data_IF_645718380516
#
_entry.id   IF_645718380516
#
_cell.length_a   1.000
_cell.length_b   1.000
_cell.length_c   1.000
_cell.angle_alpha   90.00
_cell.angle_beta   90.00
_cell.angle_gamma   90.00
#
_symmetry.space_group_name_H-M   'P 1'
#
loop_
_entity.id
_entity.type
_entity.pdbx_description
1 polymer ?
#
# COMPACT_ATOMS: atom_id res chain seq x y z
N UNK A 1 30.84 -19.93 51.41
CA UNK A 1 31.72 -20.77 51.11
C UNK A 1 32.61 -20.60 50.20
N UNK A 2 33.82 -21.09 50.78
CA UNK A 2 35.27 -20.57 49.57
C UNK A 2 35.31 -21.07 48.41
N UNK A 3 34.95 -20.03 47.23
CA UNK A 3 34.31 -20.54 45.91
C UNK A 3 35.46 -21.37 45.65
N UNK A 4 36.59 -21.48 46.21
CA UNK A 4 37.93 -22.71 45.24
C UNK A 4 37.45 -23.95 45.35
N UNK A 5 36.73 -24.18 46.34
CA UNK A 5 36.15 -25.87 46.21
C UNK A 5 35.37 -26.31 44.66
N UNK A 6 34.68 -25.36 44.34
CA UNK A 6 34.65 -25.46 42.77
C UNK A 6 34.95 -25.85 41.68
N UNK A 7 35.91 -24.60 41.73
CA UNK A 7 37.45 -24.56 40.98
C UNK A 7 38.19 -25.98 40.50
N UNK A 8 38.29 -26.59 41.75
CA UNK A 8 38.97 -27.77 41.42
C UNK A 8 38.39 -28.84 41.40
N UNK A 9 37.25 -28.91 40.74
CA UNK A 9 36.64 -30.18 40.88
C UNK A 9 36.63 -30.80 39.65
N UNK A 10 36.91 -32.57 39.34
CA UNK A 10 36.37 -32.64 38.01
C UNK A 10 35.84 -32.21 37.60
N UNK A 11 36.13 -32.79 36.24
CA UNK A 11 35.24 -32.26 35.17
C UNK A 11 33.42 -32.64 34.91
N UNK A 12 33.85 -33.82 35.15
CA UNK A 12 32.48 -35.04 35.37
C UNK A 12 31.61 -34.61 36.55
N UNK A 13 32.17 -34.56 37.60
CA UNK A 13 31.54 -34.19 38.54
C UNK A 13 30.98 -32.67 38.94
N UNK A 14 31.10 -32.02 38.23
CA UNK A 14 30.73 -30.32 37.71
C UNK A 14 29.76 -30.43 36.46
N UNK A 15 29.92 -31.49 35.78
CA UNK A 15 28.63 -31.25 34.89
C UNK A 15 27.96 -31.91 35.35
N UNK A 16 27.60 -33.02 36.26
CA UNK A 16 26.65 -33.70 37.39
C UNK A 16 26.17 -32.65 38.18
N UNK A 17 26.71 -32.22 39.19
CA UNK A 17 26.07 -30.78 39.53
C UNK A 17 25.63 -29.54 38.79
N UNK A 18 26.05 -29.26 37.51
CA UNK A 18 25.25 -28.31 36.86
C UNK A 18 24.03 -29.07 36.36
N UNK A 19 24.06 -30.22 35.95
CA UNK A 19 22.83 -30.49 35.43
C UNK A 19 21.58 -30.79 36.33
N UNK A 20 21.99 -30.46 37.97
CA UNK A 20 20.83 -30.29 38.56
C UNK A 20 20.45 -28.91 39.70
N UNK A 21 21.68 -28.17 38.93
CA UNK A 21 21.15 -27.30 39.05
C UNK A 21 20.17 -25.76 38.47
N UNK A 22 19.01 -25.32 38.90
CA UNK A 22 18.51 -24.37 38.21
C UNK A 22 19.37 -22.95 37.46
N UNK A 23 19.17 -22.29 36.51
CA UNK A 23 19.61 -21.30 35.92
C UNK A 23 19.56 -19.85 36.58
N UNK A 24 18.83 -19.58 37.55
CA UNK A 24 19.04 -19.04 38.87
C UNK A 24 20.03 -19.15 39.61
N UNK A 25 20.38 -20.28 39.91
CA UNK A 25 21.71 -20.87 40.96
C UNK A 25 22.91 -21.20 39.80
N UNK A 26 22.64 -20.98 38.53
CA UNK A 26 24.02 -21.41 37.33
C UNK A 26 24.46 -19.37 37.34
N UNK A 27 23.40 -18.39 36.85
CA UNK A 27 24.17 -16.99 37.13
C UNK A 27 24.70 -16.50 38.16
N UNK A 28 24.58 -16.43 39.28
CA UNK A 28 25.62 -16.43 40.38
C UNK A 28 26.63 -17.26 40.51
N UNK A 29 27.19 -18.68 40.25
CA UNK A 29 28.20 -19.04 39.94
C UNK A 29 29.10 -18.83 38.94
N UNK A 30 28.59 -18.48 37.32
CA UNK A 30 29.39 -18.05 36.63
C UNK A 30 29.66 -16.60 36.50
N UNK A 31 29.46 -15.85 37.97
CA UNK A 31 30.12 -14.57 38.54
C UNK A 31 31.10 -14.75 39.47
N UNK A 32 31.68 -15.97 40.01
CA UNK A 32 32.55 -16.25 41.35
C UNK A 32 33.76 -16.15 40.59
N UNK A 33 34.20 -16.64 39.58
CA UNK A 33 35.59 -16.65 38.95
C UNK A 33 35.78 -16.95 37.42
N UNK A 34 36.66 -16.45 36.77
CA UNK A 34 36.65 -16.24 35.49
C UNK A 34 37.11 -17.90 35.25
N UNK A 35 37.36 -18.54 35.95
CA UNK A 35 37.61 -20.27 35.75
C UNK A 35 36.24 -21.06 35.82
N UNK A 36 35.20 -20.49 36.91
CA UNK A 36 34.63 -20.91 37.10
C UNK A 36 33.19 -20.56 36.05
N UNK A 37 33.33 -18.93 35.41
CA UNK A 37 32.62 -18.94 34.27
C UNK A 37 32.86 -19.73 32.94
N UNK A 38 34.16 -20.26 32.80
CA UNK A 38 34.88 -20.39 31.75
C UNK A 38 34.15 -22.28 31.36
N UNK A 39 34.13 -22.28 33.05
CA UNK A 39 33.52 -23.73 33.25
C UNK A 39 31.71 -24.35 33.06
N UNK A 40 31.13 -23.00 33.76
CA UNK A 40 30.00 -22.90 33.97
C UNK A 40 28.95 -22.61 32.12
N UNK A 41 29.50 -21.83 31.95
CA UNK A 41 29.58 -20.74 30.05
C UNK A 41 28.90 -22.18 29.85
N UNK A 42 29.54 -22.82 28.77
CA UNK A 42 28.93 -24.10 28.09
C UNK A 42 27.38 -24.41 28.66
N UNK A 43 27.43 -25.21 29.54
CA UNK A 43 26.27 -25.69 30.31
C UNK A 43 25.49 -24.65 30.41
N UNK A 44 24.95 -23.05 30.80
CA UNK A 44 24.94 -22.09 30.70
C UNK A 44 23.76 -22.37 28.89
N UNK A 45 24.69 -22.09 28.25
CA UNK A 45 24.67 -21.54 26.82
C UNK A 45 24.08 -23.20 26.22
N UNK A 46 24.59 -24.03 26.01
CA UNK A 46 24.73 -24.94 25.26
C UNK A 46 23.93 -26.46 25.71
N UNK A 47 22.87 -26.59 26.91
CA UNK A 47 22.35 -27.84 27.23
C UNK A 47 21.68 -28.72 26.43
N UNK A 48 22.07 -29.77 25.96
CA UNK A 48 21.32 -30.36 24.68
C UNK A 48 19.26 -31.14 25.08
N UNK A 49 18.86 -30.54 26.49
CA UNK A 49 17.97 -31.35 26.93
C UNK A 49 16.70 -30.56 26.56
N UNK A 50 15.67 -31.58 26.11
CA UNK A 50 14.41 -30.64 25.08
C UNK A 50 13.39 -30.03 26.56
N UNK A 51 13.82 -29.47 27.13
CA UNK A 51 12.60 -28.77 28.47
C UNK A 51 13.67 -27.53 28.35
N UNK A 52 15.14 -27.97 27.99
CA UNK A 52 16.33 -26.15 28.16
C UNK A 52 15.94 -25.49 26.66
N UNK A 53 15.88 -26.37 26.04
CA UNK A 53 15.90 -25.64 24.56
C UNK A 53 14.86 -24.72 24.49
N UNK A 54 13.75 -24.84 24.88
CA UNK A 54 12.98 -23.78 25.07
C UNK A 54 12.85 -22.44 25.70
N UNK A 55 13.58 -22.50 27.43
CA UNK A 55 14.55 -21.51 27.66
C UNK A 55 15.91 -21.05 27.29
N UNK A 56 16.45 -22.00 26.71
CA UNK A 56 17.69 -21.13 25.98
C UNK A 56 17.43 -20.53 24.61
N UNK A 57 16.34 -20.84 24.13
CA UNK A 57 15.87 -19.94 23.08
C UNK A 57 15.64 -18.76 23.24
N UNK A 58 14.32 -18.86 24.50
CA UNK A 58 13.81 -17.71 25.36
C UNK A 58 14.70 -16.62 25.82
N UNK A 59 15.90 -17.27 26.49
CA UNK A 59 16.79 -16.39 26.70
C UNK A 59 17.87 -15.76 25.85
N UNK A 60 17.82 -16.35 24.41
CA UNK A 60 18.56 -15.89 23.04
C UNK A 60 17.94 -14.98 22.12
N UNK A 61 16.40 -14.81 22.27
CA UNK A 61 15.39 -14.08 21.97
C UNK A 61 15.63 -12.61 22.74
N UNK A 62 15.29 -13.02 24.44
CA UNK A 62 15.55 -11.78 24.85
C UNK A 62 16.63 -11.31 24.98
N UNK A 63 18.19 -11.73 24.82
CA UNK A 63 19.16 -10.96 24.80
C UNK A 63 19.39 -10.45 23.13
N UNK A 64 18.84 -10.76 22.25
CA UNK A 64 18.56 -10.23 21.00
C UNK A 64 17.43 -8.84 21.06
N UNK A 65 16.86 -9.45 22.02
CA UNK A 65 15.45 -7.96 21.99
C UNK A 65 16.61 -6.74 22.63
N UNK A 66 16.74 -7.24 24.00
CA UNK A 66 17.51 -5.94 24.77
C UNK A 66 18.83 -5.67 24.18
N UNK A 67 19.50 -6.33 23.35
CA UNK A 67 20.78 -5.36 22.69
C UNK A 67 22.23 -6.27 23.21
N UNK A 68 21.81 -7.34 24.03
CA UNK A 68 22.50 -7.85 24.57
C UNK A 68 23.87 -8.41 23.81
N UNK A 69 25.10 -7.85 23.48
CA UNK A 69 25.05 -8.09 22.33
C UNK A 69 27.03 -9.33 22.77
N UNK A 70 27.63 -9.13 24.04
CA UNK A 70 27.75 -9.96 25.11
C UNK A 70 27.41 -11.52 25.08
N UNK A 71 26.08 -11.12 25.30
CA UNK A 71 25.32 -12.37 25.60
C UNK A 71 25.24 -13.29 24.17
N UNK A 72 24.72 -12.27 23.40
CA UNK A 72 24.50 -12.77 22.02
C UNK A 72 25.90 -13.78 21.19
N UNK A 73 26.92 -13.10 21.54
CA UNK A 73 28.30 -13.82 21.11
C UNK A 73 28.52 -14.57 22.08
N UNK A 74 28.52 -14.78 23.58
CA UNK A 74 28.25 -16.33 24.39
C UNK A 74 27.67 -17.23 24.01
N UNK A 75 26.52 -16.68 23.46
CA UNK A 75 25.53 -18.04 22.69
C UNK A 75 25.76 -18.81 21.04
N UNK A 76 26.39 -17.57 20.23
CA UNK A 76 26.62 -18.25 19.30
C UNK A 76 28.09 -18.88 19.15
N UNK A 77 28.77 -18.51 20.55
CA UNK A 77 30.04 -19.51 20.68
C UNK A 77 29.86 -20.60 21.13
N UNK A 78 29.08 -20.75 22.21
CA UNK A 78 29.24 -22.45 22.81
C UNK A 78 27.94 -22.86 22.06
N UNK A 79 27.13 -22.89 21.59
CA UNK A 79 26.33 -23.51 21.46
C UNK A 79 26.21 -23.64 19.36
N UNK A 80 27.04 -24.64 19.46
CA UNK A 80 27.42 -25.71 18.18
C UNK A 80 26.19 -26.04 16.98
N UNK A 81 25.12 -26.15 17.95
CA UNK A 81 23.46 -26.44 17.14
C UNK A 81 23.25 -25.28 16.72
N UNK A 82 23.58 -23.81 16.95
CA UNK A 82 23.02 -22.59 15.95
C UNK A 82 24.69 -23.09 14.66
N UNK A 83 24.13 -23.93 13.99
CA UNK A 83 25.01 -24.25 12.81
C UNK A 83 23.42 -23.84 11.99
N UNK A 84 23.78 -22.17 11.28
CA UNK A 84 23.39 -21.22 10.77
C UNK A 84 22.93 -22.22 8.77
N UNK A 85 23.70 -23.31 8.88
CA UNK A 85 24.08 -24.07 7.55
C UNK A 85 23.82 -26.01 7.56
N UNK A 86 22.66 -25.89 6.64
CA UNK A 86 22.29 -26.93 6.37
C UNK A 86 21.16 -28.16 6.75
N UNK A 87 20.47 -28.18 6.01
CA UNK A 87 19.61 -29.43 5.99
C UNK A 87 18.76 -30.02 7.12
N UNK A 88 19.14 -29.77 8.48
CA UNK A 88 18.48 -30.33 9.53
C UNK A 88 18.58 -29.45 10.14
N UNK A 89 16.66 -29.44 11.21
CA UNK A 89 15.98 -28.32 11.95
C UNK A 89 17.49 -28.49 13.08
N UNK A 90 17.58 -27.06 13.50
CA UNK A 90 17.35 -26.71 14.65
C UNK A 90 17.46 -25.16 15.05
N UNK A 91 17.50 -24.57 14.23
CA UNK A 91 17.16 -22.61 14.48
C UNK A 91 16.87 -22.02 12.88
N UNK A 92 16.52 -23.09 12.43
CA UNK A 92 16.00 -22.46 10.99
C UNK A 92 14.34 -22.28 11.33
N UNK A 93 14.08 -22.37 12.41
CA UNK A 93 12.25 -22.05 12.73
C UNK A 93 12.42 -20.43 12.24
N UNK A 94 11.53 -20.16 11.60
CA UNK A 94 10.79 -18.99 10.68
C UNK A 94 10.20 -18.43 11.75
N UNK A 95 9.71 -18.93 12.88
CA UNK A 95 8.80 -17.97 14.05
C UNK A 95 10.34 -17.40 14.83
N UNK A 96 11.64 -17.70 14.82
CA UNK A 96 12.18 -17.41 15.88
C UNK A 96 13.39 -16.08 15.10
N UNK A 97 13.70 -16.40 14.05
CA UNK A 97 14.07 -15.58 12.84
C UNK A 97 12.82 -14.38 12.92
N UNK A 98 11.79 -14.68 12.41
CA UNK A 98 10.42 -13.68 12.87
C UNK A 98 10.55 -12.43 13.75
N UNK A 99 10.95 -12.95 15.04
CA UNK A 99 10.91 -12.52 16.67
C UNK A 99 12.60 -12.07 16.42
N UNK A 100 13.21 -12.34 16.17
CA UNK A 100 14.71 -11.58 15.99
C UNK A 100 14.23 -10.18 15.17
N UNK A 101 14.17 -10.37 13.85
CA UNK A 101 14.16 -9.42 12.95
C UNK A 101 12.68 -8.16 13.41
N UNK A 102 11.70 -8.62 14.24
CA UNK A 102 10.98 -7.28 14.89
C UNK A 102 11.41 -6.89 15.79
N UNK A 103 12.40 -7.16 16.78
CA UNK A 103 12.69 -7.02 18.34
C UNK A 103 14.18 -6.31 18.59
N UNK A 104 15.00 -7.50 17.19
CA UNK A 104 16.80 -7.02 17.79
C UNK A 104 17.36 -6.10 17.47
N UNK A 105 18.18 -5.68 18.19
CA UNK A 105 18.70 -4.26 17.71
C UNK A 105 19.52 -4.43 16.87
N UNK A 106 19.54 -3.25 15.38
CA UNK A 106 20.15 -3.02 14.43
C UNK A 106 21.76 -3.86 14.87
N UNK A 107 22.65 -3.31 15.80
CA UNK A 107 24.06 -3.62 15.75
C UNK A 107 24.07 -5.74 16.50
N UNK A 108 23.23 -5.98 17.07
CA UNK A 108 23.23 -7.11 17.67
C UNK A 108 23.00 -8.50 16.24
N UNK A 109 21.56 -7.78 15.23
CA UNK A 109 21.48 -8.59 13.98
C UNK A 109 22.84 -8.50 13.45
N UNK A 110 23.53 -6.84 13.24
CA UNK A 110 24.81 -7.24 12.62
C UNK A 110 25.85 -8.38 13.07
N UNK A 111 25.76 -8.32 14.24
CA UNK A 111 26.90 -9.23 14.82
C UNK A 111 26.30 -11.12 14.75
N UNK A 112 25.03 -10.65 14.56
CA UNK A 112 24.12 -12.41 14.03
C UNK A 112 24.88 -12.96 13.01
N UNK A 113 24.99 -11.65 12.05
CA UNK A 113 25.21 -11.93 10.13
C UNK A 113 26.39 -12.31 10.38
N UNK A 114 27.48 -11.50 10.82
CA UNK A 114 28.79 -11.49 11.42
C UNK A 114 28.91 -12.78 11.56
N UNK A 115 28.35 -13.53 12.57
CA UNK A 115 28.40 -15.02 13.10
C UNK A 115 28.07 -15.83 12.32
N UNK A 116 27.60 -15.66 10.84
CA UNK A 116 27.11 -16.47 10.17
C UNK A 116 25.44 -16.76 9.96
N UNK A 117 24.68 -16.04 10.77
CA UNK A 117 23.52 -16.17 10.67
C UNK A 117 22.53 -15.91 8.84
N UNK A 118 21.67 -16.41 8.85
CA UNK A 118 21.07 -16.60 7.26
C UNK A 118 19.63 -16.60 7.29
N UNK A 119 18.98 -15.16 6.35
CA UNK A 119 17.90 -14.94 6.31
C UNK A 119 17.42 -15.78 4.92
N UNK A 120 17.50 -15.74 4.06
CA UNK A 120 17.31 -16.32 2.67
C UNK A 120 17.03 -17.57 2.54
N UNK A 121 17.00 -18.36 3.64
CA UNK A 121 16.84 -20.05 3.44
C UNK A 121 15.86 -20.33 3.65
N UNK A 122 14.90 -19.22 4.35
CA UNK A 122 13.32 -19.33 4.68
C UNK A 122 12.24 -18.32 3.69
N UNK A 123 13.17 -18.03 3.00
CA UNK A 123 12.36 -17.10 2.18
C UNK A 123 11.93 -17.61 1.07
N UNK A 124 11.51 -18.42 1.18
CA UNK A 124 11.16 -19.45 -0.43
C UNK A 124 9.89 -18.92 -1.48
N UNK A 125 9.40 -17.95 -0.59
CA UNK A 125 8.27 -17.19 -1.07
C UNK A 125 8.35 -15.47 -0.78
N UNK A 126 8.17 -15.05 -1.92
CA UNK A 126 8.37 -13.05 -2.04
C UNK A 126 7.23 -12.65 -1.15
N UNK A 127 6.39 -13.31 -0.49
CA UNK A 127 5.47 -13.32 0.63
C UNK A 127 5.88 -12.99 2.07
N UNK A 128 6.97 -14.11 2.02
CA UNK A 128 7.85 -14.40 3.15
C UNK A 128 8.63 -12.91 3.65
N UNK A 129 9.72 -12.54 2.52
CA UNK A 129 10.31 -11.67 2.12
C UNK A 129 9.96 -10.25 2.53
N UNK A 130 8.79 -10.26 1.94
CA UNK A 130 7.45 -9.52 2.59
C UNK A 130 7.15 -8.85 3.83
N UNK A 131 6.95 -9.77 4.29
CA UNK A 131 7.40 -9.80 5.87
C UNK A 131 7.43 -9.89 6.97
N UNK A 132 9.16 -10.03 6.27
CA UNK A 132 10.25 -10.19 7.06
C UNK A 132 10.96 -8.73 6.96
N UNK A 133 10.52 -8.14 5.78
CA UNK A 133 11.16 -6.72 5.53
C UNK A 133 10.58 -5.78 6.51
N UNK A 134 8.90 -5.85 6.29
CA UNK A 134 8.38 -5.18 6.60
C UNK A 134 8.23 -4.91 8.29
N UNK A 135 8.29 -6.12 9.18
CA UNK A 135 8.34 -5.98 10.97
C UNK A 135 9.16 -5.29 11.64
N UNK A 136 10.45 -5.24 11.02
CA UNK A 136 11.38 -4.77 11.77
C UNK A 136 11.37 -3.13 11.28
N UNK A 137 10.93 -2.84 10.09
CA UNK A 137 10.43 -1.57 9.99
C UNK A 137 9.62 -0.83 10.30
N UNK A 138 8.72 -1.53 11.16
CA UNK A 138 7.33 -1.00 11.60
C UNK A 138 7.32 -0.83 13.28
N UNK A 139 8.66 -1.61 13.60
CA UNK A 139 8.49 -1.83 14.98
C UNK A 139 9.74 -1.06 15.54
N UNK A 140 10.61 -0.40 14.84
CA UNK A 140 11.01 0.74 15.23
C UNK A 140 10.75 1.52 15.80
N UNK A 141 11.06 2.32 16.27
CA UNK A 141 10.40 3.83 17.09
C UNK A 141 11.04 5.03 16.31
N UNK A 142 12.03 4.89 16.46
CA UNK A 142 12.96 6.27 15.86
C UNK A 142 13.83 5.71 14.36
N UNK A 143 13.57 6.87 13.62
CA UNK A 143 14.23 6.79 12.00
C UNK A 143 15.66 6.07 12.21
N UNK A 144 16.74 6.85 12.99
CA UNK A 144 17.87 5.90 12.80
C UNK A 144 18.00 4.51 12.92
N UNK A 145 17.03 4.01 13.61
CA UNK A 145 17.30 2.33 14.16
C UNK A 145 16.58 1.59 12.81
N UNK A 146 15.65 2.35 12.19
CA UNK A 146 15.17 2.03 10.42
C UNK A 146 15.94 1.87 9.67
N UNK A 147 16.68 3.35 9.95
CA UNK A 147 17.47 3.56 8.43
C UNK A 147 18.96 2.02 8.70
N UNK A 148 19.44 1.65 10.32
CA UNK A 148 20.74 1.54 10.40
C UNK A 148 20.20 -0.39 10.09
N UNK A 149 19.08 -0.33 10.66
CA UNK A 149 18.55 -1.79 10.29
C UNK A 149 18.45 -2.09 8.90
N UNK A 150 17.55 -0.91 8.27
CA UNK A 150 17.70 -1.17 6.23
C UNK A 150 18.64 -1.49 6.09
N UNK A 151 20.18 -0.32 6.36
CA UNK A 151 21.60 -1.13 6.18
C UNK A 151 21.73 -2.38 5.96
N UNK A 152 21.76 -3.15 7.14
CA UNK A 152 22.03 -4.37 7.75
C UNK A 152 21.54 -5.21 6.81
N UNK A 153 19.60 -4.74 6.73
CA UNK A 153 19.13 -5.80 5.66
C UNK A 153 19.18 -5.78 4.25
N UNK A 154 19.99 -4.60 3.70
CA UNK A 154 20.43 -4.33 2.21
C UNK A 154 22.08 -5.20 2.48
N UNK A 155 22.78 -4.77 3.32
CA UNK A 155 24.08 -5.27 2.79
C UNK A 155 24.00 -7.11 2.99
N UNK A 156 23.15 -7.39 4.35
CA UNK A 156 22.80 -9.00 3.91
C UNK A 156 22.06 -9.33 3.08
N UNK A 157 20.92 -8.71 1.97
CA UNK A 157 20.88 -9.04 0.65
C UNK A 157 21.97 -8.92 -0.58
N UNK A 158 22.88 -8.18 -0.27
CA UNK A 158 24.09 -7.67 -1.13
C UNK A 158 25.19 -8.57 -1.48
N UNK A 159 24.98 -9.81 -0.30
CA UNK A 159 26.42 -10.66 -0.50
C UNK A 159 26.33 -12.04 -1.28
N UNK A 160 24.56 -12.02 -1.83
CA UNK A 160 24.68 -13.24 -2.72
C UNK A 160 23.47 -12.88 -4.03
N UNK A 161 23.41 -13.67 -5.03
CA UNK A 161 23.80 -13.08 -6.52
C UNK A 161 21.81 -13.02 -7.33
N UNK A 162 20.71 -13.86 -6.42
CA UNK A 162 20.08 -14.55 -7.64
C UNK A 162 18.40 -14.63 -6.89
N UNK A 163 17.81 -13.74 -5.04
CA UNK A 163 16.74 -13.52 -4.87
C UNK A 163 16.77 -12.53 -4.24
N UNK A 164 17.86 -11.51 -3.93
CA UNK A 164 17.95 -10.37 -3.66
C UNK A 164 17.91 -8.70 -4.14
N UNK A 165 17.69 -9.31 -5.37
CA UNK A 165 17.17 -7.79 -5.71
C UNK A 165 15.71 -7.40 -5.33
N UNK A 166 14.78 -8.34 -5.73
CA UNK A 166 13.59 -8.50 -5.37
C UNK A 166 13.34 -7.62 -3.64
N UNK A 167 13.64 -8.51 -2.70
CA UNK A 167 13.88 -7.56 -1.44
C UNK A 167 14.49 -6.41 -1.79
N UNK A 168 14.89 -6.38 -2.25
CA UNK A 168 15.87 -4.30 -2.22
C UNK A 168 14.42 -3.15 -2.83
N UNK A 169 13.86 -4.21 -4.07
CA UNK A 169 12.60 -3.25 -4.56
C UNK A 169 11.56 -3.79 -3.34
N UNK A 170 11.19 -4.52 -2.84
CA UNK A 170 10.50 -4.47 -1.59
C UNK A 170 10.59 -3.22 -0.84
N UNK A 171 12.44 -3.40 0.07
CA UNK A 171 12.42 -2.12 0.94
C UNK A 171 11.94 -0.75 0.16
N UNK A 172 12.25 -0.75 -0.94
CA UNK A 172 12.32 0.56 -1.57
C UNK A 172 10.76 0.95 -1.39
N UNK A 173 9.70 -0.23 -2.00
CA UNK A 173 8.18 0.74 -1.62
C UNK A 173 8.05 0.60 -0.13
N UNK A 174 8.22 -0.32 0.79
CA UNK A 174 7.98 -0.31 1.92
C UNK A 174 8.31 1.00 2.77
N UNK A 175 9.92 1.64 2.42
CA UNK A 175 10.39 2.69 2.57
C UNK A 175 9.47 4.46 2.14
N UNK A 176 9.56 3.86 1.06
CA UNK A 176 8.42 5.09 0.43
C UNK A 176 7.12 5.42 1.22
N UNK A 177 6.64 4.05 2.01
CA UNK A 177 5.41 4.23 2.35
C UNK A 177 5.69 4.51 4.11
N UNK A 178 6.79 4.39 4.33
CA UNK A 178 6.88 4.75 5.75
C UNK A 178 6.08 6.28 6.21
N UNK A 179 6.13 6.63 6.85
CA UNK A 179 5.40 8.45 7.24
C UNK A 179 6.77 9.29 7.84
N UNK A 180 8.19 8.65 7.97
CA UNK A 180 9.43 9.08 7.92
C UNK A 180 9.87 9.69 6.93
N UNK A 181 10.20 10.67 6.12
CA UNK A 181 10.64 10.92 4.59
C UNK A 181 11.97 10.67 4.24
N UNK A 182 12.18 9.43 4.03
CA UNK A 182 13.68 8.19 4.25
C UNK A 182 14.57 8.31 2.93
N UNK A 183 14.68 10.15 2.82
CA UNK A 183 15.37 10.33 1.52
C UNK A 183 16.48 9.33 1.43
N UNK A 184 17.52 9.67 2.07
CA UNK A 184 19.09 8.93 2.39
C UNK A 184 18.80 7.55 2.90
N UNK A 185 17.99 6.81 2.95
CA UNK A 185 17.54 5.34 2.60
C UNK A 185 17.12 4.72 1.62
N UNK A 186 16.29 5.78 0.86
CA UNK A 186 16.02 5.56 -1.15
C UNK A 186 16.74 5.28 -1.58
N UNK A 187 17.90 6.85 -1.37
CA UNK A 187 18.70 7.27 -2.25
C UNK A 187 19.67 5.87 -2.23
N UNK A 188 20.20 5.20 -0.72
CA UNK A 188 20.77 4.07 -0.84
C UNK A 188 20.22 3.07 -1.19
N UNK A 189 18.99 2.45 -1.01
CA UNK A 189 18.52 1.42 -1.63
C UNK A 189 19.03 1.70 -3.22
N UNK A 190 18.63 2.98 -3.84
CA UNK A 190 18.71 2.97 -5.37
C UNK A 190 19.99 2.81 -6.30
N UNK A 191 21.34 3.90 -5.01
CA UNK A 191 22.53 3.20 -5.19
C UNK A 191 22.84 1.64 -5.11
N UNK A 192 22.00 0.76 -4.37
CA UNK A 192 22.96 -0.38 -4.03
C UNK A 192 21.62 -1.46 -5.12
N UNK A 193 21.03 -0.79 -6.20
CA UNK A 193 20.56 -1.74 -7.39
C UNK A 193 18.68 -2.16 -7.15
N UNK A 194 18.45 -1.00 -6.20
CA UNK A 194 16.82 -1.42 -6.16
C UNK A 194 16.50 -0.54 -7.86
N UNK A 195 15.30 -1.41 -8.02
CA UNK A 195 14.76 -0.02 -9.69
C UNK A 195 13.47 -0.13 -9.11
N UNK A 196 12.76 1.16 -9.51
CA UNK A 196 11.94 1.36 -9.16
C UNK A 196 10.22 0.94 -10.63
N UNK A 197 11.05 0.72 -11.58
CA UNK A 197 9.74 0.57 -12.45
C UNK A 197 9.91 -1.47 -11.96
N UNK A 198 11.26 -2.20 -11.99
CA UNK A 198 10.89 -3.71 -11.31
C UNK A 198 10.19 -3.87 -9.79
N UNK A 199 10.06 -2.38 -8.90
CA UNK A 199 9.41 -2.80 -7.90
C UNK A 199 7.98 -2.87 -8.04
N UNK A 200 7.44 -2.14 -8.83
CA UNK A 200 5.90 -1.84 -8.86
C UNK A 200 5.69 -3.59 -9.40
N UNK A 201 6.17 -4.80 -9.60
CA UNK A 201 5.77 -6.19 -10.17
C UNK A 201 5.94 -6.67 -9.05
N UNK A 202 6.54 -6.57 -7.99
CA UNK A 202 7.12 -7.29 -6.96
C UNK A 202 5.80 -7.95 -6.07
N UNK A 203 4.61 -7.17 -6.20
CA UNK A 203 3.64 -7.80 -5.38
C UNK A 203 2.23 -7.70 -5.89
N UNK A 204 1.16 -8.51 -6.12
CA UNK A 204 -0.21 -8.46 -6.22
C UNK A 204 -0.48 -7.39 -5.97
N UNK A 205 -1.09 -6.23 -6.63
CA UNK A 205 -1.68 -4.94 -5.97
C UNK A 205 -0.72 -4.16 -5.17
N UNK A 206 0.29 -4.24 -5.85
CA UNK A 206 2.06 -3.22 -5.15
C UNK A 206 1.75 -2.07 -5.68
N UNK A 207 1.64 -1.00 -4.90
CA UNK A 207 1.45 0.39 -5.34
C UNK A 207 2.95 0.22 -6.72
N UNK A 208 3.05 1.23 -7.02
CA UNK A 208 4.11 2.01 -8.06
C UNK A 208 4.40 3.14 -6.69
N UNK A 209 5.97 2.70 -7.22
CA UNK A 209 7.39 3.53 -5.94
C UNK A 209 6.44 5.17 -6.46
N UNK A 210 6.76 5.62 -7.52
CA UNK A 210 6.38 7.01 -7.97
C UNK A 210 4.86 7.32 -7.60
N UNK A 211 4.00 6.58 -7.54
CA UNK A 211 2.50 7.05 -7.40
C UNK A 211 3.09 7.21 -5.93
N UNK A 212 3.03 6.40 -5.18
CA UNK A 212 2.84 6.39 -3.72
C UNK A 212 3.84 7.82 -3.71
N UNK A 213 5.01 8.19 -3.96
CA UNK A 213 5.41 9.45 -3.80
C UNK A 213 4.87 10.32 -4.09
N UNK A 214 4.37 10.60 -5.08
CA UNK A 214 3.40 11.81 -5.67
C UNK A 214 1.52 11.79 -4.75
N UNK A 215 1.30 10.44 -4.09
CA UNK A 215 0.19 10.69 -3.05
C UNK A 215 0.87 11.70 -1.80
N UNK A 216 2.22 11.19 -1.18
CA UNK A 216 2.42 12.28 -0.37
C UNK A 216 2.91 13.23 -0.73
N UNK A 217 3.28 13.76 -1.67
CA UNK A 217 3.58 15.13 -1.98
C UNK A 217 5.08 15.66 -1.90
N UNK A 218 5.97 13.90 -1.83
CA UNK A 218 6.81 14.03 -1.52
C UNK A 218 8.04 14.43 -2.61
N UNK A 219 8.46 15.68 -3.37
CA UNK A 219 8.93 16.20 -4.14
C UNK A 219 10.87 14.86 -4.47
N UNK A 220 11.18 15.43 -3.32
CA UNK A 220 12.40 14.72 -3.58
C UNK A 220 12.59 13.44 -3.79
N UNK A 221 11.39 12.57 -3.77
CA UNK A 221 11.69 11.22 -3.35
C UNK A 221 10.69 10.67 -5.17
N UNK A 222 10.08 11.74 -5.45
CA UNK A 222 9.84 11.17 -6.71
C UNK A 222 10.67 11.65 -7.80
N UNK A 223 12.18 12.81 -7.44
CA UNK A 223 12.39 12.91 -8.54
C UNK A 223 13.85 12.31 -8.51
N UNK A 224 13.80 11.83 -7.42
CA UNK A 224 15.48 10.97 -7.57
C UNK A 224 14.67 9.45 -8.02
N UNK A 225 13.54 9.08 -7.73
CA UNK A 225 13.03 7.78 -8.54
C UNK A 225 12.74 8.08 -9.89
N UNK A 226 12.32 9.33 -10.18
CA UNK A 226 12.31 9.59 -11.99
C UNK A 226 13.84 9.70 -12.37
N UNK A 227 15.06 10.01 -12.06
CA UNK A 227 16.21 9.87 -12.12
C UNK A 227 16.86 8.41 -12.22
N UNK A 228 16.15 7.73 -11.48
CA UNK A 228 16.28 6.33 -11.53
C UNK A 228 15.53 5.07 -12.70
N UNK A 229 14.99 5.81 -12.89
CA UNK A 229 14.14 4.99 -14.13
C UNK A 229 12.80 4.80 -14.18
N UNK A 230 11.98 5.20 -13.38
CA UNK A 230 10.71 5.41 -12.72
C UNK A 230 9.94 5.27 -13.79
N UNK A 231 9.00 4.54 -14.24
CA UNK A 231 7.93 4.88 -15.05
C UNK A 231 6.89 5.65 -14.87
N UNK A 232 6.56 6.79 -15.99
CA UNK A 232 5.17 7.68 -15.76
C UNK A 232 4.07 6.93 -15.99
N UNK A 233 4.15 5.39 -16.41
CA UNK A 233 2.50 5.08 -17.14
C UNK A 233 2.33 3.86 -15.57
N UNK A 234 3.28 3.74 -15.05
CA UNK A 234 3.24 3.44 -13.72
C UNK A 234 3.04 1.30 -14.27
N UNK A 235 2.05 0.71 -13.39
CA UNK A 235 1.75 -0.61 -13.41
C UNK A 235 1.01 -0.50 -14.59
N UNK A 236 1.06 -1.19 -16.22
CA UNK A 236 0.31 -1.76 -17.19
C UNK A 236 -0.49 -2.90 -16.30
N UNK A 237 -2.14 -2.68 -16.41
CA UNK A 237 -3.44 -4.01 -16.10
C UNK A 237 -3.55 -4.63 -17.25
N UNK A 238 -3.19 -5.50 -17.94
CA UNK A 238 -3.35 -6.46 -19.00
C UNK A 238 -4.78 -7.45 -18.16
N UNK A 239 -4.94 -7.50 -17.56
CA UNK A 239 -6.61 -8.12 -16.70
C UNK A 239 -6.90 -7.31 -15.29
N UNK A 240 -8.56 -7.18 -15.55
CA UNK A 240 -9.12 -6.67 -14.44
C UNK A 240 -8.02 -6.74 -12.99
N UNK A 241 -7.94 -5.89 -12.50
CA UNK A 241 -7.11 -6.31 -11.29
C UNK A 241 -8.02 -6.77 -9.79
N UNK A 242 -7.12 -7.93 -9.06
CA UNK A 242 -7.92 -8.47 -8.58
C UNK A 242 -8.21 -7.66 -7.40
N UNK A 243 -9.01 -8.02 -6.00
CA UNK A 243 -9.55 -7.24 -5.41
C UNK A 243 -9.50 -5.96 -4.91
N UNK A 244 -7.90 -5.74 -4.69
CA UNK A 244 -7.26 -5.14 -4.07
C UNK A 244 -6.41 -4.15 -4.20
N UNK A 245 -6.13 -3.82 -5.82
CA UNK A 245 -5.27 -3.09 -6.85
C UNK A 245 -6.36 -1.93 -6.70
N UNK A 246 -5.61 -0.39 -6.49
CA UNK A 246 -6.06 0.89 -6.92
C UNK A 246 -5.94 1.27 -7.80
N UNK A 247 -6.22 1.67 -8.89
CA UNK A 247 -5.94 2.94 -9.61
C UNK A 247 -4.54 3.89 -9.02
N UNK A 248 -4.39 4.26 -7.68
CA UNK A 248 -3.41 5.20 -7.52
C UNK A 248 -2.08 4.46 -7.64
N UNK A 249 -2.39 3.05 -7.94
CA UNK A 249 -0.96 2.65 -8.53
C UNK A 249 -0.44 3.46 -9.97
N UNK A 250 -1.24 4.17 -10.65
CA UNK A 250 -0.77 4.79 -11.94
C UNK A 250 0.01 6.29 -11.57
N UNK A 251 1.02 6.66 -11.63
CA UNK A 251 1.34 7.93 -11.40
C UNK A 251 0.03 9.11 -11.68
N UNK A 252 -0.54 8.81 -13.36
CA UNK A 252 -1.10 10.21 -13.57
C UNK A 252 -2.70 10.04 -12.78
N UNK A 253 -3.41 9.11 -12.00
CA UNK A 253 -4.22 8.93 -11.42
C UNK A 253 -3.76 9.28 -10.09
N UNK A 254 -2.91 8.82 -9.56
CA UNK A 254 -2.30 9.31 -8.30
C UNK A 254 -2.19 11.08 -7.97
N UNK A 255 -1.74 11.29 -9.51
CA UNK A 255 -1.70 12.96 -9.71
C UNK A 255 -2.79 13.73 -9.65
N UNK A 256 -3.56 13.11 -10.45
CA UNK A 256 -4.97 13.79 -10.40
C UNK A 256 -5.45 13.27 -9.12
N UNK A 257 -5.50 12.60 -7.94
CA UNK A 257 -6.24 12.45 -6.97
C UNK A 257 -5.41 13.29 -5.66
N UNK A 258 -4.47 13.92 -6.09
CA UNK A 258 -3.58 15.23 -4.65
C UNK A 258 -3.71 16.37 -5.15
N UNK A 259 -4.27 16.40 -6.71
CA UNK A 259 -4.42 17.56 -7.25
C UNK A 259 -5.44 18.94 -6.64
N UNK A 260 -5.89 18.27 -6.00
CA UNK A 260 -6.89 19.54 -4.99
C UNK A 260 -5.71 20.22 -3.93
N UNK A 261 -4.42 19.54 -3.54
CA UNK A 261 -3.47 20.08 -2.60
C UNK A 261 -2.88 20.47 -3.44
N UNK A 262 -1.92 20.42 -4.26
CA UNK A 262 -0.57 20.39 -5.09
C UNK A 262 -1.08 21.49 -6.45
N UNK A 263 -1.86 22.20 -6.38
CA UNK A 263 -2.33 23.42 -6.99
C UNK A 263 -1.90 22.54 -9.02
N UNK A 264 -2.62 21.70 -9.27
CA UNK A 264 -1.45 20.72 -10.84
C UNK A 264 -0.52 20.21 -10.74
N UNK A 265 0.66 20.82 -9.85
CA UNK A 265 2.27 20.25 -9.68
C UNK A 265 2.45 18.81 -10.81
N UNK A 266 2.01 17.90 -9.96
CA UNK A 266 2.28 16.83 -10.23
C UNK A 266 1.29 16.31 -11.20
N UNK A 267 0.18 16.68 -11.61
CA UNK A 267 -0.51 16.17 -13.02
C UNK A 267 0.26 16.83 -14.29
N UNK A 268 0.80 18.44 -14.14
CA UNK A 268 1.52 18.70 -15.30
C UNK A 268 3.03 18.17 -15.04
N UNK A 269 3.53 17.64 -14.11
CA UNK A 269 4.81 17.10 -14.33
C UNK A 269 4.83 15.38 -15.00
N UNK A 270 3.15 14.96 -14.60
CA UNK A 270 3.41 13.55 -15.58
C UNK A 270 3.06 14.16 -16.81
N UNK A 271 2.39 15.01 -17.04
CA UNK A 271 1.59 15.57 -18.77
C UNK A 271 3.04 15.98 -19.47
N UNK A 272 4.01 16.47 -18.92
CA UNK A 272 5.29 17.09 -19.87
C UNK A 272 5.86 15.81 -19.55
N UNK A 273 6.30 14.54 -18.94
CA UNK A 273 6.65 13.59 -19.20
C UNK A 273 6.05 12.20 -20.12
N UNK A 274 5.13 12.94 -20.97
CA UNK A 274 4.18 11.68 -21.63
C UNK A 274 3.12 10.94 -21.12
N UNK A 275 2.85 11.31 -19.80
CA UNK A 275 1.79 10.03 -19.22
C UNK A 275 0.64 10.63 -20.31
N UNK A 276 -0.41 9.92 -20.46
CA UNK A 276 -1.63 10.33 -21.48
C UNK A 276 -2.75 10.67 -20.21
N UNK A 277 -3.37 12.07 -21.24
CA UNK A 277 -4.38 12.59 -20.07
C UNK A 277 -5.42 11.47 -19.84
N UNK A 278 -5.53 11.26 -21.35
CA UNK A 278 -6.78 10.48 -21.51
C UNK A 278 -6.35 9.07 -21.15
N UNK A 279 -5.62 8.86 -20.05
CA UNK A 279 -5.02 7.14 -19.98
C UNK A 279 -5.98 6.40 -19.03
N UNK A 280 -6.23 5.03 -19.57
CA UNK A 280 -6.75 4.45 -18.93
C UNK A 280 -6.69 3.08 -17.95
N UNK A 281 -7.36 2.84 -17.48
CA UNK A 281 -7.14 1.67 -16.27
C UNK A 281 -8.53 0.69 -16.00
N UNK A 282 -7.67 -0.48 -15.93
CA UNK A 282 -9.04 -1.53 -15.91
C UNK A 282 -9.20 -1.41 -14.20
N UNK A 283 -10.55 -0.88 -13.77
CA UNK A 283 -10.94 -1.46 -12.49
C UNK A 283 -11.84 -2.30 -12.20
N UNK A 284 -11.82 -2.60 -11.04
CA UNK A 284 -13.56 -3.29 -10.57
C UNK A 284 -14.11 -2.44 -9.89
N UNK A 285 -15.30 -1.86 -10.21
CA UNK A 285 -15.64 -0.83 -9.07
C UNK A 285 -16.91 -1.50 -8.22
N UNK A 286 -16.55 -2.22 -7.01
CA UNK A 286 -17.71 -2.53 -5.80
C UNK A 286 -18.66 -1.45 -6.19
N UNK A 287 -19.77 -2.16 -6.52
CA UNK A 287 -21.26 -1.15 -6.71
C UNK A 287 -21.60 -1.21 -5.56
N UNK A 288 -21.81 0.00 -4.89
CA UNK A 288 -22.61 -0.61 -3.43
C UNK A 288 -23.44 -1.31 -3.64
N UNK A 289 -24.05 -2.72 -2.95
CA UNK A 289 -24.33 -3.59 -2.66
C UNK A 289 -26.15 -3.49 -2.67
N UNK A 290 -26.27 -1.94 -2.79
CA UNK A 290 -27.76 -2.00 -2.82
C UNK A 290 -28.78 -2.24 -3.49
N UNK A 291 -28.69 -2.80 -4.87
CA UNK A 291 -29.75 -2.65 -6.19
C UNK A 291 -29.01 -4.15 -6.56
N UNK A 292 -30.08 -5.06 -6.05
CA UNK A 292 -30.38 -6.13 -6.64
C UNK A 292 -31.13 -5.58 -7.84
N UNK A 293 -31.16 -6.57 -8.58
CA UNK A 293 -30.99 -7.75 -9.51
C UNK A 293 -29.78 -7.37 -10.78
N UNK A 294 -28.70 -6.13 -10.50
CA UNK A 294 -28.22 -6.91 -11.69
C UNK A 294 -26.49 -7.15 -10.96
N UNK A 295 -26.37 -8.66 -11.98
CA UNK A 295 -25.59 -9.02 -11.33
C UNK A 295 -24.03 -8.25 -11.53
N UNK A 296 -23.18 -9.04 -11.31
CA UNK A 296 -21.71 -8.06 -11.02
C UNK A 296 -21.05 -7.62 -12.31
N UNK A 297 -21.36 -5.87 -12.23
CA UNK A 297 -20.83 -5.41 -13.63
C UNK A 297 -19.68 -4.74 -13.07
N UNK A 298 -18.74 -5.64 -13.81
CA UNK A 298 -17.49 -4.99 -14.00
C UNK A 298 -17.40 -3.59 -14.32
N UNK A 299 -16.89 -2.78 -13.97
CA UNK A 299 -16.79 -1.04 -14.14
C UNK A 299 -14.99 -0.71 -14.85
N UNK A 300 -14.92 -0.03 -15.73
CA UNK A 300 -14.00 0.19 -16.07
C UNK A 300 -13.64 1.74 -15.81
N UNK A 301 -12.44 2.17 -15.22
CA UNK A 301 -12.27 3.40 -14.61
C UNK A 301 -12.48 4.63 -15.24
N UNK A 302 -13.00 5.12 -14.81
CA UNK A 302 -13.06 6.78 -15.18
C UNK A 302 -11.59 7.50 -15.41
N UNK A 303 -11.60 8.67 -16.51
CA UNK A 303 -10.21 8.97 -16.92
C UNK A 303 -9.83 9.79 -15.49
N UNK A 304 -8.32 10.04 -15.58
CA UNK A 304 -7.67 10.20 -14.49
C UNK A 304 -8.05 11.84 -14.17
N UNK A 305 -9.13 12.25 -14.95
CA UNK A 305 -9.77 14.02 -14.59
C UNK A 305 -10.89 13.38 -13.51
N UNK A 306 -11.67 12.58 -13.91
CA UNK A 306 -12.66 12.18 -12.54
C UNK A 306 -11.93 11.58 -11.51
N UNK A 307 -10.89 11.25 -11.33
CA UNK A 307 -10.36 11.18 -10.45
C UNK A 307 -10.03 12.30 -9.33
N UNK A 308 -9.54 13.35 -10.27
CA UNK A 308 -9.73 14.52 -9.66
C UNK A 308 -10.84 15.09 -9.36
N UNK A 309 -11.86 15.39 -10.19
CA UNK A 309 -13.44 15.56 -9.36
C UNK A 309 -13.41 14.85 -8.42
N UNK A 310 -13.62 13.49 -8.27
CA UNK A 310 -13.69 12.86 -7.12
C UNK A 310 -12.90 12.94 -5.59
N UNK A 311 -12.02 14.19 -6.00
CA UNK A 311 -10.97 14.00 -4.84
C UNK A 311 -11.37 15.41 -4.32
N UNK A 312 -11.86 16.24 -4.89
CA UNK A 312 -12.65 17.51 -4.19
C UNK A 312 -13.17 17.23 -2.72
N UNK A 313 -12.91 17.93 -2.03
CA UNK A 313 -13.73 17.37 -1.09
C UNK A 313 -14.53 18.40 -0.18
N UNK A 314 -14.34 20.08 -1.14
CA UNK A 314 -15.23 21.28 -0.37
C UNK A 314 -15.33 21.66 -1.79
N UNK A 315 -16.83 22.09 -2.14
CA UNK A 315 -17.51 23.17 -3.58
C UNK A 315 -17.77 23.88 -2.86
N UNK A 316 -17.40 25.10 -2.04
CA UNK A 316 -17.39 26.36 -1.55
C UNK A 316 -17.66 27.02 -2.64
N UNK A 317 -16.27 27.42 -3.46
CA UNK A 317 -16.15 28.08 -4.23
C UNK A 317 -16.48 27.64 -5.82
N UNK A 318 -15.92 26.70 -6.12
CA UNK A 318 -15.93 25.74 -7.23
C UNK A 318 -14.95 26.08 -8.24
N UNK A 319 -14.53 27.75 -8.30
CA UNK A 319 -13.12 27.69 -9.14
C UNK A 319 -12.28 27.21 -8.96
N UNK A 320 -11.47 26.75 -8.04
CA UNK A 320 -10.24 25.86 -7.70
C UNK A 320 -10.60 24.51 -8.82
N UNK A 321 -12.05 24.22 -8.51
CA UNK A 321 -12.60 22.72 -9.63
C UNK A 321 -12.27 22.91 -10.64
N UNK A 322 -13.40 24.05 -11.66
CA UNK A 322 -13.09 24.60 -12.53
C UNK A 322 -11.85 24.53 -12.75
N UNK A 323 -10.83 25.25 -12.41
CA UNK A 323 -9.70 25.68 -12.79
C UNK A 323 -8.69 24.32 -13.01
N UNK A 324 -8.86 23.47 -12.36
CA UNK A 324 -8.24 22.37 -12.15
C UNK A 324 -8.97 20.72 -13.40
N UNK A 325 -10.29 21.71 -13.92
CA UNK A 325 -11.35 20.49 -14.82
C UNK A 325 -10.51 21.53 -15.96
N UNK A 326 -9.85 22.59 -16.46
CA UNK A 326 -9.48 23.81 -17.24
C UNK A 326 -7.81 22.87 -17.86
N UNK A 327 -7.39 22.75 -17.18
CA UNK A 327 -5.92 22.30 -16.92
C UNK A 327 -6.49 20.83 -17.52
N UNK A 328 -7.50 19.63 -17.24
CA UNK A 328 -7.53 18.35 -18.03
C UNK A 328 -7.99 18.79 -19.83
N UNK A 329 -8.69 19.54 -19.80
CA UNK A 329 -9.05 19.80 -21.13
C UNK A 329 -7.97 20.61 -21.77
N UNK A 330 -7.23 21.56 -21.21
CA UNK A 330 -6.24 21.94 -22.04
C UNK A 330 -4.95 20.92 -21.83
N UNK A 331 -5.35 19.87 -21.01
CA UNK A 331 -4.23 18.68 -21.61
C UNK A 331 -4.58 17.84 -22.80
N UNK A 332 -6.19 18.08 -23.53
CA UNK A 332 -6.50 17.34 -24.43
C UNK A 332 -7.00 16.21 -24.15
N UNK A 333 -7.71 16.24 -22.99
CA UNK A 333 -9.11 15.41 -22.72
C UNK A 333 -10.15 15.60 -23.02
N UNK A 334 -10.71 14.24 -23.75
CA UNK A 334 -12.13 14.33 -24.45
C UNK A 334 -13.15 13.78 -23.79
N UNK A 335 -14.04 14.83 -23.41
CA UNK A 335 -14.75 14.23 -22.65
C UNK A 335 -16.42 13.95 -23.26
N UNK A 336 -16.26 14.06 -24.30
CA UNK A 336 -17.48 13.76 -25.27
C UNK A 336 -18.15 12.43 -25.37
N UNK A 337 -17.11 11.47 -25.33
CA UNK A 337 -17.72 10.30 -26.50
C UNK A 337 -17.71 8.42 -25.25
N UNK A 338 -17.25 9.05 -23.68
CA UNK A 338 -17.31 7.84 -22.97
C UNK A 338 -16.86 6.51 -23.79
N UNK A 339 -16.37 6.64 -24.49
CA UNK A 339 -15.45 5.29 -25.28
C UNK A 339 -14.29 5.28 -24.71
N UNK A 340 -13.42 4.35 -23.87
CA UNK A 340 -12.14 4.79 -23.57
C UNK A 340 -11.49 4.01 -25.09
N UNK A 341 -10.43 4.41 -25.78
CA UNK A 341 -10.09 4.66 -27.09
C UNK A 341 -9.16 4.02 -26.59
N UNK A 342 -8.43 2.57 -26.50
CA UNK A 342 -6.91 2.23 -25.39
C UNK A 342 -6.61 1.63 -27.40
N UNK A 343 -5.00 2.33 -27.48
CA UNK A 343 -4.27 1.77 -29.12
C UNK A 343 -4.91 0.76 -29.87
N UNK A 344 -6.07 1.29 -30.92
CA UNK A 344 -7.20 0.98 -31.71
C UNK A 344 -7.56 -0.26 -30.99
N UNK A 345 -7.16 -1.12 -30.20
CA UNK A 345 -7.86 -2.34 -29.38
C UNK A 345 -8.80 -2.09 -28.67
N UNK A 346 -10.07 -2.22 -29.68
CA UNK A 346 -11.52 -2.41 -29.00
C UNK A 346 -11.42 -3.58 -27.80
N UNK A 347 -11.04 -3.83 -26.71
CA UNK A 347 -10.97 -4.97 -25.19
C UNK A 347 -12.32 -5.76 -25.88
N UNK A 348 -12.16 -6.67 -25.65
CA UNK A 348 -13.28 -8.09 -25.83
C UNK A 348 -14.07 -8.17 -24.79
N UNK A 349 -13.63 -7.11 -23.66
CA UNK A 349 -14.47 -7.04 -22.67
C UNK A 349 -15.91 -6.05 -23.07
N UNK A 350 -16.85 -6.65 -23.91
CA UNK A 350 -18.01 -6.93 -23.55
C UNK A 350 -18.71 -4.89 -23.54
N UNK A 351 -19.13 -3.82 -23.80
CA UNK A 351 -20.31 -3.38 -23.96
C UNK A 351 -20.11 -2.49 -22.27
N UNK A 352 -19.36 -1.65 -22.22
CA UNK A 352 -19.71 -0.85 -20.84
C UNK A 352 -19.75 0.75 -21.30
N UNK A 353 -20.53 1.31 -20.76
CA UNK A 353 -21.26 2.51 -20.76
C UNK A 353 -20.35 3.20 -19.99
N UNK A 354 -19.08 4.23 -19.92
CA UNK A 354 -18.72 4.83 -19.29
C UNK A 354 -20.15 6.21 -19.19
N UNK A 355 -20.42 6.51 -18.00
CA UNK A 355 -21.05 7.56 -17.33
C UNK A 355 -20.16 8.59 -17.41
N UNK A 356 -20.92 10.15 -18.13
CA UNK A 356 -20.45 11.49 -18.56
C UNK A 356 -19.96 11.82 -17.18
N UNK A 357 -18.84 12.09 -16.37
CA UNK A 357 -18.24 13.13 -15.57
C UNK A 357 -19.70 14.04 -14.35
N UNK A 358 -20.48 14.66 -15.11
CA UNK A 358 -21.48 15.41 -14.61
C UNK A 358 -21.97 14.12 -14.13
N UNK A 359 -22.81 13.05 -14.37
CA UNK A 359 -23.28 11.61 -14.18
C UNK A 359 -22.35 11.26 -12.84
N UNK A 360 -21.74 10.83 -12.19
CA UNK A 360 -20.63 10.37 -11.53
C UNK A 360 -20.79 11.19 -10.61
N UNK A 361 -20.90 13.09 -10.88
CA UNK A 361 -20.35 13.76 -9.85
C UNK A 361 -22.10 13.91 -9.03
N UNK A 362 -23.17 13.93 -9.76
CA UNK A 362 -24.62 14.09 -9.09
C UNK A 362 -24.58 12.64 -8.32
N UNK A 363 -24.30 11.91 -8.96
CA UNK A 363 -24.24 10.38 -8.28
C UNK A 363 -23.84 10.19 -7.04
N UNK A 364 -22.44 10.59 -6.97
CA UNK A 364 -21.82 10.50 -5.00
C UNK A 364 -22.15 11.88 -4.49
N UNK A 365 -22.36 12.85 -4.92
CA UNK A 365 -22.82 14.15 -3.76
C UNK A 365 -23.99 14.59 -3.81
N UNK A 366 -25.02 13.85 -4.66
CA UNK A 366 -26.28 14.24 -4.60
C UNK A 366 -26.93 15.20 -5.39
N UNK A 367 -28.12 15.49 -5.72
CA UNK A 367 -28.69 16.57 -5.90
C UNK A 367 -28.92 17.81 -5.17
N UNK A 368 -28.84 17.24 -3.90
CA UNK A 368 -28.88 18.51 -2.66
C UNK A 368 -27.37 19.18 -2.65
N UNK A 369 -26.80 18.69 -2.98
CA UNK A 369 -25.17 19.44 -3.58
C UNK A 369 -25.19 20.66 -4.22
N UNK A 370 -26.23 20.70 -5.24
CA UNK A 370 -26.70 21.93 -6.09
C UNK A 370 -26.83 23.31 -5.12
N UNK A 371 -27.16 22.98 -4.23
CA UNK A 371 -27.40 24.00 -3.12
C UNK A 371 -25.46 24.82 -2.70
N UNK A 372 -24.95 24.17 -3.05
CA UNK A 372 -23.51 25.08 -2.39
C UNK A 372 -23.22 25.52 -4.19
N UNK A 373 -22.83 26.88 -4.21
CA UNK A 373 -22.95 27.75 -5.19
C UNK A 373 -21.60 26.96 -6.06
N UNK A 374 -20.22 26.49 -5.57
CA UNK A 374 -19.05 26.21 -6.15
C UNK A 374 -19.51 24.54 -7.31
N UNK A 375 -20.40 23.87 -5.94
CA UNK A 375 -20.83 22.75 -7.05
C UNK A 375 -21.43 22.86 -8.08
N UNK A 376 -22.51 23.64 -7.69
CA UNK A 376 -23.56 24.17 -8.83
C UNK A 376 -22.36 24.63 -9.83
N UNK A 377 -21.45 25.76 -9.84
CA UNK A 377 -20.90 26.28 -11.33
C UNK A 377 -19.72 24.92 -11.59
N UNK A 378 -19.60 24.38 -10.89
CA UNK A 378 -19.13 22.92 -11.64
C UNK A 378 -19.80 22.44 -12.38
N UNK A 379 -20.81 21.88 -11.80
CA UNK A 379 -21.98 21.50 -12.97
C UNK A 379 -22.45 22.01 -14.30
N UNK A 380 -22.44 23.17 -13.87
CA UNK A 380 -23.12 24.12 -15.29
C UNK A 380 -22.10 24.03 -16.18
N UNK A 381 -20.92 24.14 -15.76
CA UNK A 381 -19.38 24.10 -16.61
C UNK A 381 -18.91 22.36 -17.52
N UNK A 382 -19.71 22.20 -16.38
CA UNK A 382 -19.52 20.59 -17.39
C UNK A 382 -20.48 20.24 -18.08
N UNK A 383 -21.58 20.92 -18.05
CA UNK A 383 -23.03 20.75 -18.77
C UNK A 383 -22.61 21.24 -20.40
N UNK A 384 -22.05 22.57 -20.17
CA UNK A 384 -21.48 23.37 -21.70
C UNK A 384 -20.70 22.05 -22.66
N UNK A 385 -20.29 21.20 -22.22
CA UNK A 385 -19.42 19.91 -23.08
C UNK A 385 -20.49 19.38 -23.47
N UNK A 386 -21.31 19.18 -23.27
CA UNK A 386 -22.73 18.03 -23.76
C UNK A 386 -23.02 17.10 -22.78
N UNK A 387 -23.51 15.87 -22.84
CA UNK A 387 -24.05 14.99 -22.82
C UNK A 387 -24.69 13.67 -24.22
N UNK A 388 -24.64 12.22 -23.67
CA UNK A 388 -24.73 11.48 -24.44
C UNK A 388 -26.66 11.89 -23.80
N UNK A 389 -27.53 11.30 -24.91
CA UNK A 389 -28.74 11.48 -24.59
C UNK A 389 -29.55 10.50 -23.85
N UNK A 390 -28.43 9.58 -23.66
CA UNK A 390 -29.45 8.29 -22.88
C UNK A 390 -29.15 8.65 -21.13
N UNK A 391 -28.03 9.21 -20.82
CA UNK A 391 -27.63 9.95 -19.60
C UNK A 391 -28.31 11.20 -19.17
N UNK A 392 -28.57 11.88 -19.76
CA UNK A 392 -29.79 12.73 -19.72
C UNK A 392 -30.98 12.39 -19.70
N UNK A 393 -31.38 11.52 -20.33
CA UNK A 393 -32.66 10.87 -19.63
C UNK A 393 -32.68 10.39 -18.27
N UNK A 394 -31.28 9.18 -17.91
CA UNK A 394 -31.20 8.56 -16.69
C UNK A 394 -31.22 9.97 -15.55
N UNK A 395 -30.39 11.04 -16.31
CA UNK A 395 -30.57 11.95 -14.63
C UNK A 395 -31.71 12.78 -14.17
N UNK A 396 -32.36 13.45 -15.86
CA UNK A 396 -33.51 13.54 -15.76
C UNK A 396 -34.83 12.53 -14.71
N UNK A 397 -34.63 11.05 -14.89
CA UNK A 397 -35.43 10.32 -14.02
C UNK A 397 -35.15 9.65 -13.04
N UNK A 398 -33.82 10.56 -12.64
CA UNK A 398 -33.12 10.41 -11.21
C UNK A 398 -34.12 11.44 -10.12
N UNK A 399 -33.88 12.54 -10.97
CA UNK A 399 -34.37 14.37 -10.66
C UNK A 399 -35.80 13.85 -10.30
N UNK A 400 -36.90 13.29 -11.18
CA UNK A 400 -38.20 12.95 -10.81
C UNK A 400 -38.79 12.20 -9.88
N UNK A 401 -37.57 11.42 -9.52
CA UNK A 401 -38.09 10.61 -8.16
C UNK A 401 -37.37 11.39 -6.69
N UNK A 402 -37.05 12.65 -6.94
CA UNK A 402 -36.62 12.84 -5.99
C UNK A 402 -38.13 13.71 -5.03
N UNK A 403 -38.04 13.29 -3.86
CA UNK A 403 -39.56 13.47 -2.82
C UNK A 403 -39.92 14.95 -3.38
N UNK A 404 -41.05 15.08 -3.58
CA UNK A 404 -41.95 16.61 -4.09
C UNK A 404 -41.38 17.97 -2.87
N UNK A 405 -40.88 17.29 -1.56
CA UNK A 405 -39.90 18.15 -1.01
C UNK A 405 -38.56 18.58 -1.37
N UNK A 406 -38.10 18.67 -2.21
CA UNK A 406 -36.96 18.90 -2.72
C UNK A 406 -37.52 20.61 -2.70
N UNK A 407 -36.40 21.97 -2.63
CA UNK A 407 -36.62 23.06 -2.20
C UNK A 407 -36.67 23.95 -3.59
N UNK A 408 -37.60 24.46 -3.62
CA UNK A 408 -37.80 25.56 -4.80
C UNK A 408 -36.16 25.93 -5.64
N UNK A 409 -35.35 26.39 -4.95
CA UNK A 409 -34.12 26.53 -5.31
C UNK A 409 -33.03 25.66 -5.97
N UNK A 410 -33.13 24.15 -5.69
CA UNK A 410 -32.90 23.09 -5.69
C UNK A 410 -33.61 22.57 -7.21
N UNK A 411 -34.40 22.54 -7.31
CA UNK A 411 -35.68 22.42 -8.66
C UNK A 411 -35.30 23.62 -9.59
N UNK A 412 -35.08 24.93 -9.49
CA UNK A 412 -34.68 25.76 -10.34
C UNK A 412 -33.59 26.09 -10.82
N UNK A 413 -32.38 25.75 -9.92
CA UNK A 413 -31.16 25.09 -10.51
C UNK A 413 -30.46 24.14 -11.67
N UNK A 414 -31.61 22.68 -11.15
CA UNK A 414 -31.93 22.10 -11.98
C UNK A 414 -32.26 22.17 -13.48
N UNK A 415 -33.26 23.14 -13.49
CA UNK A 415 -34.21 23.36 -14.49
C UNK A 415 -33.42 23.90 -15.79
N UNK A 416 -32.31 25.03 -14.53
CA UNK A 416 -31.33 26.04 -15.21
C UNK A 416 -30.12 25.03 -15.84
N UNK A 417 -29.73 23.73 -15.29
CA UNK A 417 -28.95 22.34 -16.19
C UNK A 417 -29.27 21.95 -16.97
N UNK A 418 -30.77 21.87 -16.73
CA UNK A 418 -31.31 21.13 -18.25
C UNK A 418 -31.75 22.02 -19.64
N UNK A 419 -31.68 23.29 -19.29
CA UNK A 419 -31.83 24.19 -20.17
C UNK A 419 -30.11 24.55 -20.96
N UNK A 420 -29.49 24.26 -20.06
CA UNK A 420 -27.87 24.24 -20.47
C UNK A 420 -27.97 23.10 -21.70
N UNK A 421 -28.32 21.87 -21.10
CA UNK A 421 -28.42 20.59 -22.21
C UNK A 421 -28.92 20.81 -23.35
N UNK A 422 -29.66 21.94 -23.38
CA UNK A 422 -30.71 21.75 -24.31
C UNK A 422 -32.34 21.27 -24.63
N UNK A 423 -32.67 21.14 -23.43
CA UNK A 423 -34.35 20.38 -23.01
C UNK A 423 -34.80 21.71 -22.90
N UNK A 424 -35.73 21.97 -23.52
CA UNK A 424 -36.55 22.64 -23.67
C UNK A 424 -37.49 22.19 -22.24
N UNK A 425 -38.62 23.10 -21.84
CA UNK A 425 -39.27 23.15 -20.41
C UNK A 425 -40.48 22.18 -21.19
N UNK A 426 -40.92 22.62 -22.30
CA UNK A 426 -41.85 21.17 -23.04
C UNK A 426 -41.22 20.05 -23.21
N UNK A 427 -40.19 20.13 -23.75
CA UNK A 427 -39.48 18.12 -23.40
C UNK A 427 -39.12 17.53 -22.17
N UNK A 428 -38.96 18.39 -21.30
CA UNK A 428 -39.10 17.80 -20.01
C UNK A 428 -40.56 17.57 -19.57
N UNK A 429 -41.24 18.31 -19.91
CA UNK A 429 -42.97 18.14 -19.37
C UNK A 429 -43.33 16.59 -20.44
N UNK A 430 -43.14 16.63 -21.79
CA UNK A 430 -43.23 15.25 -22.34
C UNK A 430 -42.52 13.95 -21.54
N UNK A 431 -41.37 14.06 -21.23
CA UNK A 431 -40.91 13.18 -20.30
C UNK A 431 -41.41 12.55 -19.30
N UNK A 432 -41.68 13.44 -18.61
CA UNK A 432 -42.68 13.38 -17.24
C UNK A 432 -43.87 12.32 -17.13
N UNK A 433 -44.20 12.81 -18.59
CA UNK A 433 -45.61 12.07 -18.95
C UNK A 433 -45.47 10.89 -19.42
N UNK A 434 -44.51 10.90 -20.06
CA UNK A 434 -43.84 9.05 -20.30
C UNK A 434 -43.49 7.96 -19.41
N UNK A 435 -42.81 9.04 -18.45
CA UNK A 435 -42.25 8.01 -17.11
C UNK A 435 -43.12 8.07 -16.26
N UNK A 436 -44.26 8.07 -16.18
CA UNK A 436 -45.51 8.02 -15.18
C UNK A 436 -46.10 6.76 -16.35
N UNK A 437 -46.58 7.01 -17.77
CA UNK A 437 -47.05 5.83 -17.86
C UNK A 437 -45.96 4.75 -17.86
N UNK A 438 -44.32 4.56 -17.92
CA UNK A 438 -44.21 3.50 -17.62
C UNK A 438 -43.66 2.66 -16.36
N UNK A 439 -44.06 3.93 -15.35
CA UNK A 439 -44.53 3.35 -14.14
C UNK A 439 -45.85 2.66 -13.79
N UNK A 440 -46.73 2.86 -14.62
CA UNK A 440 -48.29 2.49 -14.60
C UNK A 440 -48.43 0.89 -15.33
N UNK A 441 -47.00 0.61 -16.26
CA UNK A 441 -47.08 -0.52 -16.93
C UNK A 441 -46.50 -1.44 -16.57
N UNK A 442 -45.31 -1.45 -15.43
CA UNK A 442 -44.78 -2.19 -14.58
C UNK A 442 -46.15 -2.79 -13.81
N UNK A 443 -46.10 -4.11 -13.75
CA UNK A 443 -47.18 -4.69 -12.83
C UNK A 443 -46.65 -4.75 -11.83
N UNK A 444 -47.57 -4.17 -10.48
CA UNK A 444 -46.90 -4.87 -9.39
C UNK A 444 -47.12 -6.21 -8.90
N UNK A 445 -46.06 -6.83 -9.11
CA UNK A 445 -45.99 -8.09 -8.58
C UNK A 445 -45.58 -7.53 -7.46
N UNK A 446 -46.98 -8.05 -6.56
CA UNK A 446 -47.07 -8.19 -4.78
C UNK A 446 -48.22 -8.38 -4.45
N UNK A 447 -48.39 -9.82 -4.67
CA UNK A 447 -49.35 -10.32 -3.68
C UNK A 447 -48.71 -11.77 -3.42
N UNK A 448 -48.26 -11.89 -1.95
CA UNK A 448 -47.61 -12.76 -1.12
C UNK A 448 -46.15 -13.12 -0.61
#
# INVERSE_FOLDING_TARGET
MPNHVFETLPQELLDDILCHLTIQQLSPLSQCSRQMQARVEPTLYCQPGKRLKKYSLTVFQRACRLGLDTAVQKFCKYNSSFRWNTGGAEIGDPVIMDDILRHCQPSTLRLLMERGARIEKHCHKLYDAFWWTKAPLQNFKTLAAKDEMMRVVVDMAGHRLCCDQVIVDILLILLIKSRQQPEEGIRYLLGHGANPLRAQWVMDGSSCPLAVAIEKHNIPVRDLLLEHGASIYGKRFTSPPTRNCRIDCIPIFAAARVMPWTDGLHVLECLTRGAEANQHAPIVFRGIRRYPPYGRRKYYTPFPIYVYVLSVKDWADGQEAIQGIQLWLDAGVVLKDGIPVHDNVITKHQHMELRSMLFNLLDRWGLQSLSHQGFYRVIEFLAQFGLPYHEVIMIHAVFWKLPHAATDPIKSKWQHIMEILGYSRAQMTMFSLVSRIDDFRRPTIFTR
#
